data_IF_624156259799
#
_entry.id   IF_624156259799
#
_cell.length_a   1.000
_cell.length_b   1.000
_cell.length_c   1.000
_cell.angle_alpha   90.00
_cell.angle_beta   90.00
_cell.angle_gamma   90.00
#
_symmetry.space_group_name_H-M   'P 1'
#
loop_
_entity.id
_entity.type
_entity.pdbx_description
1 polymer ?
#
# COMPACT_ATOMS: atom_id res chain seq x y z
N UNK A 1 -37.37 1.97 19.14
CA UNK A 1 -37.38 1.14 19.96
C UNK A 1 -37.15 1.84 21.20
N UNK A 2 -36.99 1.38 22.61
CA UNK A 2 -36.75 1.98 23.69
C UNK A 2 -35.53 1.59 23.91
N UNK A 3 -34.52 0.58 23.85
CA UNK A 3 -33.47 0.39 24.07
C UNK A 3 -32.41 1.70 23.12
N UNK A 4 -33.04 1.88 22.08
CA UNK A 4 -31.95 3.15 21.47
C UNK A 4 -32.68 4.30 21.84
N UNK A 5 -33.73 4.75 22.74
CA UNK A 5 -34.16 6.38 23.35
C UNK A 5 -33.13 6.25 24.40
N UNK A 6 -33.31 4.87 25.06
CA UNK A 6 -32.68 5.05 26.69
C UNK A 6 -30.93 5.17 26.37
N UNK A 7 -30.52 4.68 25.59
CA UNK A 7 -29.01 4.84 25.32
C UNK A 7 -28.53 6.29 24.21
N UNK A 8 -29.40 6.94 23.86
CA UNK A 8 -29.24 7.88 23.38
C UNK A 8 -29.41 8.96 24.74
N UNK A 9 -29.96 8.75 25.16
CA UNK A 9 -30.22 9.53 26.77
C UNK A 9 -29.30 9.55 27.41
N UNK A 10 -28.75 8.08 27.52
CA UNK A 10 -27.52 8.08 28.23
C UNK A 10 -26.12 9.18 27.68
N UNK A 11 -25.52 8.60 26.32
CA UNK A 11 -24.72 9.57 25.82
C UNK A 11 -24.95 10.82 26.01
N UNK A 12 -26.26 11.39 25.44
CA UNK A 12 -25.99 12.71 25.53
C UNK A 12 -26.06 13.26 26.74
N UNK A 13 -26.40 12.75 28.54
CA UNK A 13 -26.26 13.15 29.49
C UNK A 13 -24.80 13.15 29.92
N UNK A 14 -23.94 11.51 29.84
CA UNK A 14 -22.58 11.42 29.57
C UNK A 14 -21.74 12.43 29.52
N UNK A 15 -22.41 12.40 27.73
CA UNK A 15 -20.84 13.85 27.13
C UNK A 15 -21.64 15.00 27.45
N UNK A 16 -22.20 15.80 28.32
CA UNK A 16 -22.77 16.58 29.13
C UNK A 16 -23.49 17.69 28.00
N UNK A 17 -23.89 16.74 26.45
CA UNK A 17 -24.72 17.60 25.52
C UNK A 17 -26.05 18.43 25.38
N UNK A 18 -26.15 19.09 25.34
CA UNK A 18 -27.68 19.36 25.77
C UNK A 18 -28.66 19.49 24.67
N UNK A 19 -29.84 18.91 25.43
CA UNK A 19 -31.09 18.41 24.21
C UNK A 19 -32.12 18.34 24.23
N UNK A 20 -33.19 18.28 23.78
CA UNK A 20 -34.44 18.24 23.51
C UNK A 20 -35.19 17.00 23.18
N UNK A 21 -36.07 16.40 24.54
CA UNK A 21 -36.68 15.42 24.17
C UNK A 21 -38.33 15.62 24.19
N UNK A 22 -38.78 15.47 23.33
CA UNK A 22 -40.68 15.18 22.54
C UNK A 22 -40.70 13.71 22.34
N UNK A 23 -42.18 13.37 23.25
CA UNK A 23 -43.00 12.47 22.82
C UNK A 23 -43.97 12.73 22.31
N UNK A 24 -44.58 12.23 20.96
CA UNK A 24 -45.43 12.65 19.94
C UNK A 24 -46.22 11.37 19.81
N UNK A 25 -47.55 11.24 19.71
CA UNK A 25 -48.82 9.87 19.39
C UNK A 25 -48.56 10.62 17.68
N UNK A 26 -48.20 9.74 16.90
CA UNK A 26 -48.43 9.76 15.23
C UNK A 26 -50.28 9.37 15.39
N UNK A 27 -51.05 9.51 14.43
CA UNK A 27 -52.45 9.28 13.72
C UNK A 27 -52.47 7.95 13.76
N UNK A 28 -51.45 7.01 13.75
CA UNK A 28 -51.49 4.98 13.53
C UNK A 28 -51.19 4.63 14.74
N UNK A 29 -51.35 5.76 16.08
CA UNK A 29 -50.83 5.13 17.57
C UNK A 29 -49.50 4.69 17.67
N UNK A 30 -48.28 5.49 17.05
CA UNK A 30 -47.08 4.91 17.17
C UNK A 30 -46.59 6.28 17.71
N UNK A 31 -45.92 5.84 18.91
CA UNK A 31 -45.04 7.09 19.67
C UNK A 31 -44.09 6.93 19.30
N UNK A 32 -43.45 9.03 18.74
CA UNK A 32 -41.96 8.93 18.13
C UNK A 32 -41.82 9.69 19.01
N UNK A 33 -40.46 9.63 19.67
CA UNK A 33 -39.57 9.80 20.71
C UNK A 33 -38.69 10.60 19.59
N UNK A 34 -38.65 12.13 19.65
CA UNK A 34 -37.53 12.65 18.88
C UNK A 34 -36.58 13.65 19.65
N UNK A 35 -35.29 13.42 19.41
CA UNK A 35 -34.15 14.23 20.39
C UNK A 35 -33.81 15.31 19.56
N UNK A 36 -33.61 16.84 19.79
CA UNK A 36 -33.30 18.29 19.50
C UNK A 36 -31.65 18.17 19.78
N UNK A 37 -30.76 18.27 19.65
CA UNK A 37 -29.18 18.19 19.46
C UNK A 37 -28.80 19.57 19.04
N UNK A 38 -28.34 20.27 19.25
CA UNK A 38 -27.49 21.41 19.11
C UNK A 38 -26.19 20.65 18.90
N UNK A 39 -25.83 19.84 17.57
CA UNK A 39 -24.26 19.29 17.05
C UNK A 39 -23.88 19.49 16.23
N UNK A 40 -23.64 21.05 15.92
CA UNK A 40 -23.33 20.74 14.29
C UNK A 40 -23.39 19.77 13.36
N UNK A 41 -23.58 18.88 13.95
CA UNK A 41 -23.69 17.09 12.81
C UNK A 41 -24.37 17.78 11.38
N UNK A 42 -23.90 17.36 10.11
CA UNK A 42 -24.09 17.47 9.02
C UNK A 42 -24.81 16.35 8.36
N UNK A 43 -25.92 16.38 7.68
CA UNK A 43 -26.45 15.10 7.20
C UNK A 43 -25.77 14.06 6.37
N UNK A 44 -24.83 14.58 6.00
CA UNK A 44 -23.47 13.83 5.24
C UNK A 44 -22.98 12.77 6.07
N UNK A 45 -23.13 12.85 7.52
CA UNK A 45 -22.52 12.06 8.36
C UNK A 45 -22.77 11.04 8.45
N UNK A 46 -24.23 10.49 8.14
CA UNK A 46 -24.97 9.50 7.98
C UNK A 46 -24.23 8.83 6.94
N UNK A 47 -23.63 9.04 6.33
CA UNK A 47 -22.49 7.73 5.00
C UNK A 47 -20.98 8.03 5.61
N UNK A 48 -20.57 6.76 6.14
CA UNK A 48 -19.47 6.48 6.10
C UNK A 48 -18.42 6.93 4.86
N UNK A 49 -17.66 8.11 5.08
CA UNK A 49 -16.64 7.89 4.30
C UNK A 49 -15.40 8.37 5.06
N UNK A 50 -14.46 8.64 4.62
CA UNK A 50 -12.65 8.98 4.31
C UNK A 50 -12.84 10.48 5.57
N UNK A 51 -13.91 11.10 6.17
CA UNK A 51 -14.30 12.09 7.26
C UNK A 51 -13.77 11.24 8.32
N UNK A 52 -13.83 10.12 8.20
CA UNK A 52 -13.73 9.59 9.35
C UNK A 52 -12.38 8.75 10.08
N UNK A 53 -10.94 9.28 9.30
CA UNK A 53 -10.06 9.30 9.46
C UNK A 53 -9.45 10.44 9.78
N UNK A 54 -10.17 11.25 9.77
CA UNK A 54 -9.51 13.05 10.47
C UNK A 54 -9.74 12.27 12.03
N UNK A 55 -10.43 11.63 12.93
CA UNK A 55 -10.82 11.37 14.30
C UNK A 55 -9.80 10.88 14.77
N UNK A 56 -9.81 10.69 15.93
CA UNK A 56 -8.43 10.02 16.81
C UNK A 56 -9.20 8.40 17.06
N UNK A 57 -8.01 7.76 17.76
CA UNK A 57 -8.42 6.43 18.10
C UNK A 57 -9.19 6.16 18.89
N UNK A 58 -9.56 6.89 20.10
CA UNK A 58 -10.45 6.95 21.20
C UNK A 58 -11.91 6.69 20.58
N UNK A 59 -11.91 7.91 19.42
CA UNK A 59 -13.49 8.42 18.54
C UNK A 59 -13.54 7.29 17.72
N UNK A 60 -12.98 6.85 17.38
CA UNK A 60 -12.53 5.67 16.40
C UNK A 60 -13.45 4.44 17.18
N UNK A 61 -12.43 3.95 18.15
CA UNK A 61 -13.06 3.05 18.49
C UNK A 61 -14.84 2.91 19.22
N UNK A 62 -14.82 4.18 20.04
CA UNK A 62 -16.17 4.39 20.46
C UNK A 62 -17.69 4.29 19.09
N UNK A 63 -16.98 5.00 17.87
CA UNK A 63 -17.66 4.55 16.99
C UNK A 63 -18.07 3.50 16.32
N UNK A 64 -17.20 1.95 16.30
CA UNK A 64 -17.44 1.12 16.11
C UNK A 64 -18.28 0.11 17.12
N UNK A 65 -17.60 -0.14 18.61
CA UNK A 65 -18.41 -0.32 19.43
C UNK A 65 -19.97 0.32 19.66
N UNK A 66 -20.29 1.59 19.85
CA UNK A 66 -21.42 2.08 19.95
C UNK A 66 -22.32 1.51 18.51
N UNK A 67 -21.89 1.55 17.24
CA UNK A 67 -22.28 1.04 16.07
C UNK A 67 -23.17 0.10 16.39
N UNK A 68 -22.57 -1.15 17.34
CA UNK A 68 -23.37 -2.43 17.41
C UNK A 68 -24.87 -2.26 18.31
N UNK A 69 -24.92 -1.40 19.13
CA UNK A 69 -26.23 -0.97 19.77
C UNK A 69 -27.29 -0.05 19.03
N UNK A 70 -26.96 0.49 17.61
CA UNK A 70 -27.97 1.12 16.74
C UNK A 70 -28.64 -0.37 16.09
N UNK A 71 -27.71 -0.24 14.59
CA UNK A 71 -28.38 -1.41 13.28
C UNK A 71 -27.87 -2.27 13.81
N UNK A 72 -27.25 -3.09 14.99
CA UNK A 72 -26.36 -4.06 14.98
C UNK A 72 -27.01 -4.76 16.33
N UNK A 73 -26.41 -5.96 16.65
CA UNK A 73 -26.63 -6.97 17.97
C UNK A 73 -25.79 -7.63 18.36
N UNK A 74 -25.54 -7.40 19.74
CA UNK A 74 -24.54 -8.35 20.72
C UNK A 74 -24.76 -9.10 20.82
N UNK A 75 -24.22 -10.89 20.52
CA UNK A 75 -24.27 -12.18 21.37
C UNK A 75 -23.37 -11.96 22.71
N UNK A 76 -24.60 -11.89 23.96
CA UNK A 76 -24.15 -11.98 25.07
C UNK A 76 -23.30 -12.68 25.82
N UNK A 77 -22.47 -12.79 26.18
CA UNK A 77 -21.45 -14.19 26.72
C UNK A 77 -20.40 -14.70 25.94
N UNK A 78 -20.20 -14.08 24.64
CA UNK A 78 -19.71 -14.82 23.40
C UNK A 78 -18.39 -13.72 23.24
N UNK A 79 -17.03 -14.91 22.85
CA UNK A 79 -15.70 -14.19 22.55
C UNK A 79 -16.21 -13.81 21.24
N UNK A 80 -17.40 -13.67 20.92
CA UNK A 80 -17.33 -13.66 18.96
C UNK A 80 -17.76 -12.55 18.31
N UNK A 81 -17.84 -11.27 19.60
CA UNK A 81 -18.37 -9.87 19.25
C UNK A 81 -19.69 -9.62 18.67
N UNK A 82 -19.90 -8.64 17.86
CA UNK A 82 -21.37 -8.27 18.02
C UNK A 82 -21.02 -8.12 16.11
N UNK A 83 -22.81 -7.99 15.49
CA UNK A 83 -22.56 -7.66 14.01
C UNK A 83 -23.91 -6.53 13.62
N UNK A 84 -23.08 -5.21 12.72
CA UNK A 84 -23.46 -3.60 12.26
C UNK A 84 -24.39 -4.47 11.19
N UNK A 85 -25.82 -3.73 10.15
CA UNK A 85 -26.20 -4.18 9.19
C UNK A 85 -26.84 -3.15 8.74
N UNK A 86 -26.00 -3.05 7.43
CA UNK A 86 -26.54 -1.64 6.92
C UNK A 86 -27.29 -1.93 4.91
N UNK A 87 -27.83 -0.94 4.26
CA UNK A 87 -28.15 -1.22 2.81
C UNK A 87 -27.27 -0.55 2.03
N UNK A 88 -26.34 0.13 3.07
CA UNK A 88 -25.29 1.48 2.46
C UNK A 88 -23.84 0.59 2.20
N UNK A 89 -23.49 0.10 1.24
CA UNK A 89 -21.95 -0.57 0.80
C UNK A 89 -21.48 0.54 1.35
N UNK A 90 -21.23 1.50 1.11
CA UNK A 90 -20.21 2.06 1.71
C UNK A 90 -20.24 2.12 3.51
N UNK A 91 -20.87 2.51 4.15
CA UNK A 91 -21.39 2.02 5.52
C UNK A 91 -20.39 0.88 5.83
N UNK A 92 -20.73 -0.10 5.34
CA UNK A 92 -19.95 -1.44 5.19
C UNK A 92 -18.57 -1.34 5.26
N UNK A 93 -18.65 -0.99 4.37
CA UNK A 93 -16.86 -0.83 4.06
C UNK A 93 -15.94 0.09 4.88
N UNK A 94 -16.80 1.30 5.03
CA UNK A 94 -15.84 1.93 5.73
C UNK A 94 -15.89 1.52 7.57
N UNK A 95 -16.76 0.61 8.09
CA UNK A 95 -17.08 0.26 9.48
C UNK A 95 -16.13 -0.59 9.45
N UNK A 96 -16.31 -1.48 8.46
CA UNK A 96 -14.88 -2.33 8.63
C UNK A 96 -13.48 -1.99 8.55
N UNK A 97 -13.61 -1.29 7.68
CA UNK A 97 -12.03 -0.19 7.76
C UNK A 97 -11.79 -0.03 9.19
N UNK A 98 -12.42 1.29 9.56
CA UNK A 98 -12.64 1.29 11.01
C UNK A 98 -11.99 0.52 12.18
N UNK A 99 -12.95 -0.74 11.90
CA UNK A 99 -12.96 -1.72 13.08
C UNK A 99 -11.41 -2.54 13.28
N UNK A 100 -11.06 -2.60 12.25
CA UNK A 100 -9.53 -2.96 11.71
C UNK A 100 -8.22 -2.29 12.08
N UNK A 101 -8.92 -0.86 11.87
CA UNK A 101 -7.74 0.23 12.52
C UNK A 101 -7.80 0.50 13.83
N UNK A 102 -8.93 0.06 14.64
CA UNK A 102 -9.40 0.21 16.23
C UNK A 102 -8.65 -1.31 16.65
N UNK A 103 -7.78 -2.27 16.06
CA UNK A 103 -7.67 -3.57 16.07
C UNK A 103 -8.56 -4.70 16.75
N UNK A 104 -9.88 -4.61 15.95
CA UNK A 104 -10.63 -5.86 15.70
C UNK A 104 -10.69 -6.29 14.79
N UNK A 105 -11.08 -7.49 14.50
CA UNK A 105 -11.28 -8.33 13.17
C UNK A 105 -12.91 -8.04 12.86
N UNK A 106 -12.82 -7.92 11.65
CA UNK A 106 -14.10 -7.28 11.17
C UNK A 106 -14.37 -8.21 9.50
N UNK A 107 -15.59 -8.83 8.75
CA UNK A 107 -15.53 -8.96 8.08
C UNK A 107 -17.23 -8.54 7.60
N UNK A 108 -17.36 -8.62 5.95
CA UNK A 108 -18.36 -8.38 5.53
C UNK A 108 -18.94 -9.40 5.15
N UNK A 109 -20.35 -9.56 5.09
CA UNK A 109 -21.26 -10.44 4.97
C UNK A 109 -21.94 -10.03 3.71
N UNK A 110 -22.70 -10.29 2.17
CA UNK A 110 -23.88 -9.61 1.68
C UNK A 110 -24.92 -10.84 1.32
N UNK A 111 -25.96 -10.28 1.44
CA UNK A 111 -27.29 -10.92 1.95
C UNK A 111 -28.05 -10.86 0.29
N UNK A 112 -28.86 -11.98 0.27
CA UNK A 112 -29.30 -11.76 -1.36
C UNK A 112 -30.39 -11.07 -1.69
N UNK A 113 -31.14 -9.78 -1.11
CA UNK A 113 -31.68 -8.77 -0.92
C UNK A 113 -30.84 -8.03 -0.95
N UNK A 114 -28.90 -7.53 -1.23
CA UNK A 114 -28.60 -6.56 -1.46
C UNK A 114 -28.06 -5.64 0.24
N UNK A 115 -28.42 -6.09 1.14
CA UNK A 115 -28.36 -5.93 2.07
C UNK A 115 -26.61 -6.45 3.16
N UNK A 116 -26.27 -5.77 3.53
CA UNK A 116 -24.37 -5.87 4.00
C UNK A 116 -24.53 -6.41 5.52
N UNK A 117 -24.29 -7.11 6.40
CA UNK A 117 -23.73 -7.77 7.58
C UNK A 117 -22.13 -7.34 7.71
N UNK A 118 -21.91 -6.72 8.77
CA UNK A 118 -20.22 -6.79 9.52
C UNK A 118 -20.37 -7.11 10.80
N UNK A 119 -19.45 -8.04 10.97
CA UNK A 119 -19.26 -8.71 11.69
C UNK A 119 -17.99 -8.21 12.06
N UNK A 120 -17.65 -7.71 13.55
CA UNK A 120 -16.74 -7.51 14.25
C UNK A 120 -16.40 -8.12 15.59
N UNK A 121 -15.14 -8.45 15.76
CA UNK A 121 -15.32 -9.36 16.78
C UNK A 121 -13.84 -8.96 17.25
N UNK A 122 -13.80 -8.82 19.19
CA UNK A 122 -12.63 -8.60 19.69
C UNK A 122 -11.21 -9.56 19.95
N UNK A 123 -11.06 -10.05 18.94
CA UNK A 123 -10.15 -11.00 18.47
C UNK A 123 -8.63 -10.81 18.07
N UNK A 124 -7.76 -10.66 18.78
CA UNK A 124 -6.20 -10.26 19.14
C UNK A 124 -5.74 -11.33 17.53
N UNK A 125 -6.17 -12.04 16.94
CA UNK A 125 -5.62 -12.95 16.00
C UNK A 125 -6.63 -13.37 15.43
N UNK A 126 -6.49 -12.89 13.61
CA UNK A 126 -7.49 -13.57 12.62
C UNK A 126 -7.07 -14.77 12.08
N UNK A 127 -7.96 -15.85 11.81
CA UNK A 127 -8.01 -16.77 11.53
C UNK A 127 -8.31 -16.83 9.98
N UNK A 128 -7.33 -17.57 9.44
CA UNK A 128 -7.64 -17.39 7.95
C UNK A 128 -8.07 -18.81 7.49
N UNK A 129 -9.41 -18.79 7.13
CA UNK A 129 -9.57 -20.20 6.45
C UNK A 129 -8.97 -20.49 5.59
N UNK A 130 -8.06 -21.59 5.06
CA UNK A 130 -7.36 -22.51 4.01
C UNK A 130 -8.45 -22.79 3.17
N UNK A 131 -8.73 -21.54 2.02
CA UNK A 131 -8.87 -22.26 1.05
C UNK A 131 -8.46 -23.09 0.20
N UNK A 132 -9.21 -23.77 -0.62
CA UNK A 132 -8.45 -24.70 -1.61
C UNK A 132 -7.64 -23.62 -2.27
N UNK A 133 -6.04 -24.32 -1.68
CA UNK A 133 -5.09 -23.21 -2.37
C UNK A 133 -5.13 -24.70 -3.92
N UNK A 134 -5.23 -23.44 -5.03
CA UNK A 134 -5.05 -24.10 -5.95
C UNK A 134 -3.44 -23.61 -6.39
N UNK A 135 -2.64 -24.00 -7.09
CA UNK A 135 -1.59 -23.95 -7.71
C UNK A 135 -1.89 -23.90 -9.12
N UNK A 136 -1.52 -22.65 -9.85
CA UNK A 136 -1.67 -22.38 -11.00
C UNK A 136 -0.57 -21.95 -11.47
N UNK A 137 0.21 -22.64 -12.91
CA UNK A 137 1.11 -22.09 -13.30
C UNK A 137 1.13 -21.08 -13.90
N UNK A 138 1.77 -19.88 -13.97
CA UNK A 138 1.24 -18.29 -14.36
C UNK A 138 1.60 -18.02 -15.49
N UNK A 139 1.38 -18.44 -16.64
CA UNK A 139 2.12 -17.78 -17.68
C UNK A 139 1.60 -16.45 -18.36
N UNK A 140 3.15 -15.35 -17.98
CA UNK A 140 2.74 -14.03 -18.87
C UNK A 140 1.97 -13.07 -17.77
N UNK A 141 2.57 -12.57 -16.77
CA UNK A 141 1.69 -11.00 -16.37
C UNK A 141 3.24 -9.79 -16.68
N UNK A 142 2.65 -8.97 -17.76
CA UNK A 142 3.21 -7.59 -17.34
C UNK A 142 3.30 -7.23 -16.04
N UNK A 143 4.85 -6.73 -15.48
CA UNK A 143 5.24 -6.31 -14.63
C UNK A 143 4.97 -4.49 -14.30
N UNK A 144 3.45 -4.46 -14.00
CA UNK A 144 3.18 -2.93 -14.08
C UNK A 144 3.86 -2.56 -12.48
N UNK A 145 5.28 -1.22 -12.96
CA UNK A 145 5.69 -0.35 -12.05
C UNK A 145 5.18 0.72 -12.07
N UNK A 146 3.66 0.51 -11.00
CA UNK A 146 2.79 2.25 -10.62
C UNK A 146 3.98 3.21 -10.11
N UNK A 147 4.16 4.30 -10.99
CA UNK A 147 4.61 5.32 -10.45
C UNK A 147 3.54 6.43 -9.65
N UNK A 148 4.24 6.93 -8.11
CA UNK A 148 3.29 7.01 -7.75
C UNK A 148 4.31 9.12 -6.77
N UNK A 149 3.46 9.78 -6.47
CA UNK A 149 4.10 11.31 -6.42
C UNK A 149 4.28 11.33 -5.06
N UNK A 150 4.91 10.03 -4.19
CA UNK A 150 4.94 10.16 -2.63
C UNK A 150 6.45 8.98 -2.92
N UNK A 151 6.85 8.72 -4.24
CA UNK A 151 7.75 7.70 -3.74
C UNK A 151 7.60 6.18 -3.20
N UNK A 152 6.36 5.81 -2.41
CA UNK A 152 5.85 5.04 -2.16
C UNK A 152 4.26 4.25 -1.82
N UNK A 153 3.62 3.14 -2.25
CA UNK A 153 2.49 2.98 -2.00
C UNK A 153 2.17 1.65 -1.14
N UNK A 154 1.28 1.88 -0.19
CA UNK A 154 0.61 0.77 0.39
C UNK A 154 -0.05 -0.34 -0.38
N UNK A 155 0.52 -1.07 -0.92
CA UNK A 155 -0.20 -2.43 -1.22
C UNK A 155 -1.16 -2.77 -0.33
N UNK A 156 -2.47 -3.19 -0.16
CA UNK A 156 -3.45 -4.35 0.75
C UNK A 156 -3.91 -5.44 -0.23
N UNK A 157 -3.21 -6.65 -0.01
CA UNK A 157 -3.42 -7.51 -0.61
C UNK A 157 -3.08 -8.91 -0.04
N UNK A 158 -4.68 -9.93 0.06
CA UNK A 158 -4.44 -11.35 0.73
C UNK A 158 -4.35 -10.95 2.35
N UNK A 159 -4.94 -9.62 2.69
CA UNK A 159 -4.90 -9.27 3.94
C UNK A 159 -3.45 -9.17 4.67
N UNK A 160 -2.19 -8.93 4.00
CA UNK A 160 -0.86 -8.26 3.74
C UNK A 160 -1.23 -6.87 3.55
N UNK A 161 -0.25 -6.07 4.54
CA UNK A 161 -0.03 -4.33 4.38
C UNK A 161 1.43 -4.68 3.88
N UNK A 162 1.94 -4.37 2.34
CA UNK A 162 3.53 -4.09 2.23
C UNK A 162 3.48 -2.77 1.59
N UNK A 163 4.70 -1.86 2.63
CA UNK A 163 4.65 -0.51 2.08
C UNK A 163 6.12 -0.55 1.02
N UNK A 164 5.81 -0.12 -0.18
CA UNK A 164 6.60 -0.74 -1.28
C UNK A 164 7.40 0.83 -1.30
N UNK A 165 8.23 1.05 -1.94
CA UNK A 165 9.28 2.54 -2.27
C UNK A 165 10.39 2.40 -1.44
N UNK A 166 11.46 2.76 -2.21
CA UNK A 166 12.75 3.41 -1.46
C UNK A 166 13.11 3.27 -0.14
N UNK A 167 12.38 2.13 0.51
CA UNK A 167 12.45 1.28 2.00
C UNK A 167 13.87 0.43 2.05
N UNK A 168 14.37 0.00 0.53
CA UNK A 168 15.35 -1.02 0.32
C UNK A 168 16.51 -0.80 0.74
N UNK A 169 17.23 1.27 1.03
CA UNK A 169 18.17 1.39 1.13
C UNK A 169 18.52 1.71 2.43
N UNK A 170 18.29 0.92 3.50
CA UNK A 170 18.61 1.43 5.01
C UNK A 170 17.75 1.79 5.81
N UNK A 171 16.69 2.26 5.25
CA UNK A 171 15.43 3.44 5.48
C UNK A 171 15.28 3.34 7.42
N UNK A 172 16.52 4.12 7.88
CA UNK A 172 15.51 3.87 9.77
C UNK A 172 14.06 3.73 9.67
N UNK A 173 13.81 3.31 10.98
CA UNK A 173 12.55 3.31 11.77
C UNK A 173 11.92 4.35 11.70
N UNK A 174 12.57 5.53 11.72
CA UNK A 174 11.98 6.89 12.19
C UNK A 174 12.11 7.48 11.01
N UNK A 175 12.20 7.37 9.62
CA UNK A 175 11.93 7.35 8.23
C UNK A 175 10.98 6.71 7.83
N UNK A 176 10.39 5.23 8.16
CA UNK A 176 9.14 4.77 8.33
C UNK A 176 8.16 5.10 9.08
N UNK A 177 8.25 5.60 10.01
CA UNK A 177 7.49 6.15 10.87
C UNK A 177 6.61 7.22 10.08
N UNK A 178 7.70 7.98 10.41
CA UNK A 178 7.08 9.57 9.57
C UNK A 178 6.64 9.50 8.29
N UNK A 179 7.35 8.59 7.40
CA UNK A 179 6.46 8.23 5.82
C UNK A 179 5.31 7.74 5.80
N UNK A 180 4.83 6.70 6.86
CA UNK A 180 3.82 5.52 6.57
C UNK A 180 2.82 6.31 7.78
N UNK A 181 3.12 7.37 8.58
CA UNK A 181 2.33 7.76 9.62
C UNK A 181 2.11 6.57 11.00
N UNK A 182 2.85 5.60 11.01
CA UNK A 182 2.55 4.62 12.09
C UNK A 182 3.39 5.11 13.27
N UNK A 183 3.17 4.65 14.41
CA UNK A 183 4.12 4.91 15.55
C UNK A 183 5.53 4.04 15.37
N UNK A 184 6.16 4.75 16.14
CA UNK A 184 7.89 4.51 16.05
C UNK A 184 8.32 3.02 16.25
N UNK A 185 7.00 2.56 17.04
CA UNK A 185 6.92 0.87 17.86
C UNK A 185 6.39 0.17 16.48
N UNK A 186 5.63 0.27 15.80
CA UNK A 186 4.56 -0.27 14.84
C UNK A 186 5.41 -0.36 14.18
N UNK A 187 6.30 0.69 13.33
CA UNK A 187 7.22 0.88 11.89
C UNK A 187 8.16 0.06 12.58
N UNK A 188 9.14 -0.23 14.02
CA UNK A 188 9.52 -1.03 14.44
C UNK A 188 9.36 -2.28 14.01
N UNK A 189 8.55 -2.88 14.63
CA UNK A 189 7.55 -4.40 14.63
C UNK A 189 7.89 -5.08 13.19
N UNK A 190 7.06 -4.03 12.09
CA UNK A 190 7.05 -4.14 10.77
C UNK A 190 8.40 -4.22 10.26
N UNK A 191 9.71 -3.95 10.67
CA UNK A 191 10.41 -3.43 9.71
C UNK A 191 11.46 -4.69 10.49
N UNK A 192 11.03 -5.51 11.40
CA UNK A 192 11.89 -6.69 12.01
C UNK A 192 10.99 -7.29 11.55
N UNK A 193 9.66 -7.84 11.02
CA UNK A 193 9.07 -8.53 10.52
C UNK A 193 9.23 -8.93 9.02
N UNK A 194 9.90 -7.84 8.58
CA UNK A 194 10.20 -7.64 7.02
C UNK A 194 11.87 -8.58 6.79
N UNK A 195 12.06 -7.97 8.07
CA UNK A 195 13.85 -9.03 8.12
C UNK A 195 14.08 -10.30 8.55
N UNK A 196 13.02 -10.59 9.24
CA UNK A 196 12.50 -11.70 9.82
C UNK A 196 12.19 -12.79 7.81
N UNK A 197 11.27 -11.85 7.38
CA UNK A 197 10.64 -13.12 5.92
C UNK A 197 11.70 -12.88 4.90
N UNK A 198 13.30 -12.03 5.32
CA UNK A 198 13.84 -11.08 3.98
C UNK A 198 15.26 -11.49 4.49
N UNK A 199 15.65 -12.29 4.93
CA UNK A 199 16.61 -12.18 6.13
C UNK A 199 18.28 -11.87 5.42
N UNK A 200 18.10 -12.40 4.25
CA UNK A 200 19.09 -12.91 3.23
C UNK A 200 19.39 -11.00 3.03
N UNK A 201 18.35 -10.27 3.10
CA UNK A 201 18.37 -8.65 2.76
C UNK A 201 19.16 -8.31 3.50
N UNK A 202 18.79 -8.61 4.71
CA UNK A 202 19.57 -8.22 6.15
C UNK A 202 21.18 -8.34 6.18
N UNK A 203 21.50 -9.66 6.03
CA UNK A 203 22.33 -9.81 5.44
C UNK A 203 23.45 -9.07 4.66
N UNK A 204 22.78 -9.28 3.16
CA UNK A 204 23.21 -8.26 2.29
C UNK A 204 23.77 -6.93 2.70
N UNK A 205 22.84 -6.31 3.31
CA UNK A 205 23.08 -4.75 4.28
C UNK A 205 24.36 -5.26 4.76
N UNK A 206 24.30 -5.82 5.91
CA UNK A 206 25.44 -5.91 7.36
C UNK A 206 26.52 -6.35 5.99
N UNK A 207 26.66 -7.33 5.63
CA UNK A 207 27.83 -7.49 4.13
C UNK A 207 28.28 -5.83 3.71
N UNK A 208 27.51 -5.47 2.95
CA UNK A 208 28.00 -4.03 2.22
C UNK A 208 28.82 -3.39 3.80
N UNK A 209 27.88 -2.56 4.48
CA UNK A 209 28.28 -1.94 5.51
C UNK A 209 30.01 -2.83 6.26
N UNK A 210 29.71 -3.45 5.87
CA UNK A 210 31.44 -4.40 6.54
C UNK A 210 32.62 -3.60 5.95
N UNK A 211 32.21 -3.99 4.18
CA UNK A 211 32.83 -3.84 3.27
C UNK A 211 33.31 -2.71 3.16
N UNK A 212 32.78 -1.65 2.87
CA UNK A 212 32.77 -0.18 3.11
C UNK A 212 33.70 0.13 4.45
N UNK A 213 33.38 -0.37 5.31
CA UNK A 213 34.02 -0.23 6.73
C UNK A 213 35.50 -0.57 6.71
N UNK A 214 35.52 -2.21 5.78
CA UNK A 214 37.38 -2.25 6.27
C UNK A 214 37.99 -1.86 4.71
N UNK A 215 37.60 -2.14 3.54
CA UNK A 215 38.19 -1.54 2.36
C UNK A 215 38.13 -0.21 1.83
N UNK A 216 36.95 0.49 2.65
CA UNK A 216 36.32 1.79 1.82
C UNK A 216 35.65 2.17 0.72
N UNK A 217 36.04 1.13 0.61
CA UNK A 217 34.45 0.62 -1.29
C UNK A 217 33.92 -0.40 -1.53
N UNK A 218 32.87 -0.46 -2.14
CA UNK A 218 32.17 -1.79 -2.60
C UNK A 218 31.91 -1.50 -4.18
N UNK A 219 32.14 -2.40 -4.81
CA UNK A 219 32.04 -3.36 -6.45
C UNK A 219 30.56 -3.87 -6.79
N UNK A 220 29.92 -3.03 -7.73
CA UNK A 220 29.01 -4.12 -8.75
C UNK A 220 29.74 -5.30 -9.43
N UNK A 221 28.57 -5.81 -10.09
CA UNK A 221 28.87 -7.19 -11.09
C UNK A 221 29.59 -6.81 -11.62
N UNK A 222 29.45 -5.84 -12.68
CA UNK A 222 30.34 -5.64 -13.90
C UNK A 222 31.61 -5.00 -13.13
N UNK A 223 32.05 -5.12 -12.18
CA UNK A 223 33.40 -4.54 -11.68
C UNK A 223 33.75 -2.86 -11.57
N UNK A 224 32.92 -1.91 -11.56
CA UNK A 224 32.54 -0.65 -10.69
C UNK A 224 32.85 -0.37 -9.71
N UNK A 225 33.49 0.73 -8.88
CA UNK A 225 33.95 0.85 -7.59
C UNK A 225 33.26 1.88 -7.68
N UNK A 226 32.64 1.83 -6.28
CA UNK A 226 31.86 3.06 -5.28
C UNK A 226 32.71 3.07 -3.52
N UNK A 227 33.76 4.62 -4.16
CA UNK A 227 34.42 5.07 -2.86
C UNK A 227 33.21 5.49 -1.63
N UNK A 228 34.19 5.17 -0.24
CA UNK A 228 33.14 5.97 1.04
C UNK A 228 34.41 5.95 2.01
N UNK A 229 34.73 6.89 1.84
CA UNK A 229 35.99 7.06 2.29
C UNK A 229 35.80 7.89 3.96
N UNK A 230 34.49 8.65 3.63
CA UNK A 230 34.15 9.89 4.94
C UNK A 230 33.20 8.44 5.82
N UNK A 231 34.03 7.97 6.71
CA UNK A 231 33.07 7.17 7.48
C UNK A 231 32.11 7.96 8.35
N UNK A 232 32.17 9.56 8.99
CA UNK A 232 31.61 10.03 9.51
C UNK A 232 30.20 10.99 9.02
N UNK A 233 29.94 10.02 7.65
CA UNK A 233 28.81 10.79 7.03
C UNK A 233 27.63 10.12 7.28
N UNK A 234 26.25 10.75 7.98
CA UNK A 234 25.37 10.00 8.01
C UNK A 234 24.11 9.32 7.19
N UNK A 235 24.96 9.83 6.53
CA UNK A 235 24.17 9.47 4.85
C UNK A 235 24.80 7.84 4.15
N UNK A 236 25.75 7.53 4.63
CA UNK A 236 27.03 6.54 4.34
C UNK A 236 26.47 4.98 3.87
N UNK A 237 25.39 5.01 4.87
CA UNK A 237 24.53 3.48 4.63
C UNK A 237 23.71 3.65 3.91
N UNK A 238 22.94 4.84 3.24
CA UNK A 238 21.79 5.13 2.88
C UNK A 238 22.54 5.07 0.94
N UNK A 239 23.76 5.54 1.02
CA UNK A 239 24.37 6.13 0.19
C UNK A 239 25.18 4.56 -0.77
N UNK A 240 25.67 3.96 0.66
CA UNK A 240 26.22 2.35 -0.08
C UNK A 240 25.37 1.34 -0.72
N UNK A 241 23.97 1.20 0.05
CA UNK A 241 23.45 0.01 0.13
C UNK A 241 22.38 0.61 -1.68
N UNK A 242 22.35 1.94 -1.92
CA UNK A 242 21.77 2.08 -3.14
C UNK A 242 22.86 1.79 -4.30
N UNK A 243 23.77 1.99 -4.10
CA UNK A 243 24.78 1.74 -5.16
C UNK A 243 25.50 0.91 -5.87
N UNK A 244 25.01 -0.44 -5.12
CA UNK A 244 25.22 -1.65 -6.17
C UNK A 244 23.78 -1.68 -7.15
N UNK A 245 22.86 -1.77 -6.77
CA UNK A 245 21.91 -1.96 -8.08
C UNK A 245 21.58 -0.64 -8.74
N UNK A 246 21.99 0.32 -7.85
CA UNK A 246 21.34 1.80 -9.19
C UNK A 246 22.78 1.81 -10.36
N UNK A 247 23.64 1.77 -9.93
CA UNK A 247 25.30 1.17 -10.81
C UNK A 247 24.94 0.06 -11.65
N UNK A 248 24.58 -1.23 -11.32
CA UNK A 248 24.22 -1.98 -11.65
C UNK A 248 23.30 -1.82 -12.96
N UNK A 249 22.29 -1.16 -13.16
CA UNK A 249 21.03 -0.54 -14.04
C UNK A 249 21.90 0.78 -14.63
N UNK A 250 22.59 1.22 -13.80
CA UNK A 250 23.36 2.16 -14.80
C UNK A 250 24.29 1.96 -16.05
N UNK A 251 24.84 0.86 -15.63
CA UNK A 251 25.98 -0.03 -16.42
C UNK A 251 25.06 -1.08 -17.60
N UNK A 252 24.03 -1.76 -17.41
CA UNK A 252 23.18 -2.15 -17.96
C UNK A 252 22.70 -1.16 -19.29
N UNK A 253 22.05 0.00 -19.01
CA UNK A 253 21.59 0.94 -19.56
C UNK A 253 22.74 1.21 -20.82
N UNK A 254 24.28 1.75 -20.04
CA UNK A 254 24.96 2.21 -20.73
C UNK A 254 25.46 1.06 -22.46
N UNK A 255 25.72 -0.48 -21.66
CA UNK A 255 25.64 -1.38 -22.48
C UNK A 255 24.87 -1.38 -23.52
N UNK A 256 23.52 -1.36 -23.40
CA UNK A 256 22.84 -1.37 -24.14
C UNK A 256 22.29 0.11 -25.12
N UNK A 257 22.56 0.88 -24.86
CA UNK A 257 23.31 2.21 -25.68
C UNK A 257 24.25 1.81 -26.93
N UNK A 258 25.55 1.28 -26.02
CA UNK A 258 26.36 1.09 -26.68
C UNK A 258 26.33 -0.22 -27.97
N UNK A 259 25.57 -1.26 -27.15
CA UNK A 259 24.91 -2.13 -28.62
C UNK A 259 23.97 -1.77 -29.43
N UNK A 260 22.89 -0.61 -29.32
CA UNK A 260 22.14 -0.16 -30.36
C UNK A 260 22.88 0.64 -30.90
N UNK A 261 23.95 1.73 -30.77
CA UNK A 261 24.73 2.28 -31.45
C UNK A 261 25.33 1.57 -32.64
N UNK A 262 25.50 0.77 -32.36
CA UNK A 262 26.61 -0.37 -32.58
C UNK A 262 26.14 -1.39 -33.70
N UNK A 263 24.61 -1.95 -33.53
CA UNK A 263 24.22 -2.70 -34.25
C UNK A 263 23.14 -2.08 -34.82
N UNK A 264 22.39 -1.03 -34.68
CA UNK A 264 21.23 -0.40 -35.40
C UNK A 264 21.78 1.01 -35.17
N UNK A 265 22.30 1.58 -36.40
CA UNK A 265 22.96 2.64 -37.18
C UNK A 265 21.77 3.63 -37.27
N UNK A 266 20.58 3.00 -37.70
CA UNK A 266 19.35 4.36 -37.92
C UNK A 266 18.57 4.43 -36.71
N UNK A 267 18.67 3.80 -35.70
CA UNK A 267 18.28 4.53 -34.43
C UNK A 267 19.23 5.58 -33.68
N UNK A 268 18.43 6.11 -33.44
CA UNK A 268 19.31 7.51 -32.87
C UNK A 268 18.57 7.59 -31.47
N UNK A 269 19.46 7.39 -30.23
CA UNK A 269 19.40 7.56 -29.04
C UNK A 269 19.11 9.04 -28.38
N UNK A 270 17.77 9.70 -28.29
CA UNK A 270 17.72 11.42 -27.72
C UNK A 270 18.07 11.25 -26.63
N UNK A 271 17.58 10.93 -25.72
CA UNK A 271 17.31 11.01 -24.04
C UNK A 271 18.01 9.74 -23.61
N UNK A 272 18.34 9.39 -22.32
CA UNK A 272 18.62 8.64 -21.14
C UNK A 272 17.93 9.16 -20.21
N UNK A 273 16.55 8.16 -19.94
CA UNK A 273 15.71 8.31 -18.46
C UNK A 273 15.97 7.41 -17.39
N UNK A 274 16.38 7.98 -16.35
CA UNK A 274 17.25 6.80 -15.56
C UNK A 274 17.29 5.56 -16.14
N UNK A 275 16.34 4.52 -16.09
CA UNK A 275 16.40 3.12 -16.00
C UNK A 275 15.82 2.69 -17.86
N UNK A 276 15.55 3.61 -18.16
CA UNK A 276 14.55 3.83 -19.98
C UNK A 276 15.53 5.11 -20.77
N UNK A 277 15.02 4.26 -22.38
CA UNK A 277 15.98 5.11 -23.51
C UNK A 277 14.54 5.97 -24.30
N UNK A 278 14.89 7.07 -24.94
CA UNK A 278 14.54 7.54 -25.64
C UNK A 278 14.88 7.42 -27.16
N UNK A 279 14.56 6.65 -28.18
CA UNK A 279 15.25 6.34 -29.38
C UNK A 279 14.03 7.05 -30.48
N UNK A 280 14.75 6.98 -31.68
CA UNK A 280 14.07 7.25 -33.05
C UNK A 280 14.16 6.83 -33.84
N UNK A 281 13.55 6.21 -34.78
CA UNK A 281 14.13 5.18 -35.37
C UNK A 281 12.88 5.02 -36.76
N UNK A 282 13.21 4.83 -38.25
CA UNK A 282 12.51 4.87 -39.67
C UNK A 282 11.17 4.14 -38.73
N UNK A 283 10.06 4.42 -39.41
CA UNK A 283 8.44 4.07 -39.79
C UNK A 283 8.34 2.98 -40.09
N UNK A 284 9.26 2.57 -41.35
CA UNK A 284 9.15 1.88 -42.34
C UNK A 284 9.43 0.37 -42.32
N UNK A 285 10.25 0.07 -41.27
CA UNK A 285 10.86 -1.01 -40.10
C UNK A 285 10.08 -1.10 -38.72
N UNK A 286 9.34 0.02 -38.34
CA UNK A 286 8.81 -0.40 -36.68
C UNK A 286 9.06 -1.30 -35.96
N UNK A 287 8.48 -2.30 -36.45
CA UNK A 287 8.78 -3.99 -35.98
C UNK A 287 9.75 -4.37 -36.08
N UNK A 288 10.37 -3.95 -36.84
CA UNK A 288 12.00 -5.00 -36.41
C UNK A 288 12.44 -4.13 -35.69
N UNK A 289 12.53 -2.49 -35.91
CA UNK A 289 13.66 -1.82 -34.69
C UNK A 289 12.65 -1.94 -33.75
N UNK A 290 11.30 -2.18 -32.96
CA UNK A 290 11.02 -2.19 -31.80
C UNK A 290 11.49 -3.71 -30.98
N UNK A 291 11.45 -4.91 -32.15
CA UNK A 291 12.28 -6.19 -31.44
C UNK A 291 13.27 -6.13 -31.06
N UNK A 292 14.79 -5.12 -32.01
CA UNK A 292 15.99 -5.33 -32.01
C UNK A 292 16.34 -4.43 -30.76
N UNK A 293 15.81 -3.21 -30.50
CA UNK A 293 15.57 -2.15 -29.69
C UNK A 293 16.07 -3.23 -28.07
N UNK A 294 14.68 -4.01 -28.13
CA UNK A 294 14.06 -4.79 -27.03
C UNK A 294 15.51 -5.78 -26.57
N UNK A 295 15.88 -6.69 -28.12
CA UNK A 295 17.17 -7.70 -27.78
C UNK A 295 18.10 -7.03 -27.18
N UNK A 296 18.79 -5.47 -27.66
CA UNK A 296 19.88 -5.33 -26.90
C UNK A 296 19.55 -4.26 -25.99
N UNK A 297 18.04 -4.32 -24.75
CA UNK A 297 18.25 -4.25 -24.17
C UNK A 297 18.45 -5.41 -22.77
N UNK A 298 17.61 -6.41 -23.45
CA UNK A 298 17.56 -7.41 -22.72
C UNK A 298 19.33 -8.21 -22.60
N UNK A 299 19.79 -7.80 -21.86
CA UNK A 299 20.99 -8.14 -21.37
C UNK A 299 21.53 -8.63 -20.34
N UNK A 300 22.35 -10.03 -20.52
CA UNK A 300 23.06 -11.00 -19.54
C UNK A 300 23.57 -10.04 -18.05
N UNK A 301 23.25 -10.25 -17.14
CA UNK A 301 23.86 -10.23 -15.64
C UNK A 301 24.74 -10.96 -15.21
N UNK A 302 25.63 -10.91 -14.77
CA UNK A 302 26.43 -12.20 -14.82
C UNK A 302 26.30 -13.00 -13.18
N UNK A 303 25.39 -13.09 -12.42
CA UNK A 303 24.96 -13.42 -11.31
C UNK A 303 24.61 -15.03 -11.46
N UNK A 304 24.60 -15.41 -10.35
CA UNK A 304 24.69 -17.27 -10.60
C UNK A 304 22.98 -17.08 -9.69
N UNK A 305 22.15 -17.88 -10.54
CA UNK A 305 22.44 -18.12 -11.46
C UNK A 305 21.96 -16.88 -13.05
N UNK A 306 21.89 -16.68 -14.03
CA UNK A 306 22.05 -15.33 -14.61
C UNK A 306 20.89 -14.67 -14.73
N UNK A 307 21.12 -13.82 -14.33
CA UNK A 307 19.96 -12.69 -14.43
C UNK A 307 19.83 -11.86 -15.55
N UNK A 308 18.41 -11.97 -15.84
CA UNK A 308 17.80 -11.10 -16.92
C UNK A 308 16.57 -10.21 -16.86
N UNK A 309 16.67 -8.70 -17.47
CA UNK A 309 15.46 -8.21 -17.23
C UNK A 309 15.00 -7.97 -18.03
N UNK A 310 13.54 -7.86 -17.90
CA UNK A 310 13.17 -7.70 -19.17
C UNK A 310 12.47 -6.34 -19.89
N UNK A 311 12.87 -5.96 -21.08
CA UNK A 311 12.52 -5.09 -21.73
C UNK A 311 11.40 -4.54 -22.31
N UNK A 312 10.54 -3.34 -21.72
CA UNK A 312 9.59 -2.98 -22.25
C UNK A 312 9.51 -2.07 -22.62
N UNK A 313 8.37 -1.92 -24.73
CA UNK A 313 8.52 -0.67 -25.73
C UNK A 313 7.85 -0.31 -25.15
N UNK A 314 7.52 1.37 -25.65
CA UNK A 314 6.28 1.61 -25.74
C UNK A 314 6.60 2.60 -26.71
N UNK A 315 5.67 3.19 -27.70
CA UNK A 315 6.02 3.99 -29.03
C UNK A 315 4.75 5.11 -29.88
N UNK A 316 5.34 5.46 -29.97
CA UNK A 316 4.11 7.11 -30.75
C UNK A 316 4.67 7.29 -32.41
N UNK A 317 4.04 7.31 -33.14
CA UNK A 317 4.57 7.85 -34.53
C UNK A 317 4.59 9.72 -34.36
N UNK A 318 4.36 10.32 -33.32
CA UNK A 318 3.81 11.90 -33.16
C UNK A 318 4.77 12.11 -32.53
N UNK A 319 4.74 11.96 -31.10
CA UNK A 319 5.53 13.10 -29.97
C UNK A 319 5.92 12.00 -28.64
N UNK A 320 6.83 12.09 -27.97
CA UNK A 320 7.50 11.58 -26.91
C UNK A 320 5.97 11.86 -25.52
N UNK A 321 5.55 12.77 -25.42
CA UNK A 321 4.02 12.67 -24.62
C UNK A 321 3.13 12.20 -25.11
N UNK A 322 2.82 11.43 -26.38
CA UNK A 322 2.25 10.48 -26.87
C UNK A 322 2.31 8.81 -26.98
N UNK A 323 3.37 8.66 -26.10
CA UNK A 323 3.91 7.21 -26.16
C UNK A 323 3.03 6.60 -25.42
N UNK A 324 2.48 5.44 -25.82
CA UNK A 324 1.68 4.52 -25.39
C UNK A 324 2.34 3.33 -25.03
N UNK A 325 1.93 2.33 -24.90
CA UNK A 325 2.03 0.57 -24.78
C UNK A 325 0.90 0.49 -26.17
N UNK A 326 1.41 -0.87 -26.92
CA UNK A 326 0.74 -1.00 -27.83
C UNK A 326 -0.48 -1.80 -27.55
#
# INVERSE_FOLDING_TARGET
KQRKINRLQELLEDLDIYFKKTVVEEQDGQMVTSFFIYSGLKSYMKYFDKWLLNYNFEALSSLVEESLFWDGWVVKGSTQGGRYSTKIESNAKWLQTIAHLVGKSSTILKDSQGGFTVGICSRQNSRVKLGNIKTVLHKGTEVYCPTTSTGYFLVKAKGLISITGNSNYGMGVNRLAQMSGLSITLAKQLQDYYFQLNYEVKQWQDRVILEIQTKGYITNIFGRRGWYLNKNDPMLKNKALSFIPQSTIADLVNHAMAKIAKELPEVTISLQVHDSLVVQYPKEKAEHYRKEIVRCMELDIPYEPILKIPADIQVSARSYGDVRSL
#
